data_IF_016491902917
#
_entry.id   IF_016491902917
#
_cell.length_a   1.000
_cell.length_b   1.000
_cell.length_c   1.000
_cell.angle_alpha   90.00
_cell.angle_beta   90.00
_cell.angle_gamma   90.00
#
_symmetry.space_group_name_H-M   'P 1'
#
loop_
_entity.id
_entity.type
_entity.pdbx_description
1 polymer ?
#
# COMPACT_ATOMS: atom_id res chain seq x y z
N UNK A 1 3.39 -15.93 -3.77
CA UNK A 1 3.56 -14.83 -3.15
C UNK A 1 2.39 -13.59 -3.28
N UNK A 2 2.29 -13.01 -2.05
CA UNK A 2 0.90 -11.59 -2.43
C UNK A 2 2.03 -10.76 -3.12
N UNK A 3 1.27 -9.82 -3.70
CA UNK A 3 1.69 -8.55 -3.66
C UNK A 3 1.93 -7.36 -3.00
N UNK A 4 2.98 -6.39 -2.89
CA UNK A 4 2.83 -5.62 -1.14
C UNK A 4 1.55 -4.75 -1.31
N UNK A 5 1.36 -4.30 -2.93
CA UNK A 5 -0.11 -3.60 -3.13
C UNK A 5 -1.16 -4.16 -2.55
N UNK A 6 -1.44 -5.41 -2.83
CA UNK A 6 -2.21 -6.41 -2.29
C UNK A 6 -2.17 -6.53 -1.30
N UNK A 7 -1.69 -6.59 -0.66
CA UNK A 7 -1.19 -6.55 1.02
C UNK A 7 -2.18 -5.29 1.95
N UNK A 8 -1.72 -4.42 1.28
CA UNK A 8 -2.05 -2.88 1.52
C UNK A 8 -3.89 -3.34 1.86
N UNK A 9 -4.23 -3.67 0.51
CA UNK A 9 -5.75 -3.96 0.80
C UNK A 9 -6.44 -4.75 1.77
N UNK A 10 -5.48 -6.07 2.22
CA UNK A 10 -5.84 -7.51 2.74
C UNK A 10 -5.79 -6.65 4.00
N UNK A 11 -4.67 -5.85 4.36
CA UNK A 11 -4.53 -5.20 5.79
C UNK A 11 -5.95 -4.33 6.40
N UNK A 12 -6.27 -3.40 5.37
CA UNK A 12 -7.02 -2.70 5.42
C UNK A 12 -8.34 -3.63 5.56
N UNK A 13 -8.62 -4.51 4.74
CA UNK A 13 -9.90 -5.27 4.78
C UNK A 13 -10.39 -6.51 6.47
N UNK A 14 -9.01 -6.80 6.65
CA UNK A 14 -8.87 -7.25 8.15
C UNK A 14 -8.75 -6.48 9.09
N UNK A 15 -8.62 -5.10 8.98
CA UNK A 15 -8.93 -3.83 10.02
C UNK A 15 -10.22 -3.39 10.46
N UNK A 16 -10.81 -3.75 9.21
CA UNK A 16 -12.50 -3.24 8.88
C UNK A 16 -13.08 -4.83 9.48
N UNK A 17 -12.35 -5.56 9.26
CA UNK A 17 -13.33 -6.67 9.75
C UNK A 17 -14.63 -7.61 8.61
N UNK A 18 -14.05 -6.94 7.37
CA UNK A 18 -14.65 -7.24 6.55
C UNK A 18 -14.38 -8.55 5.47
N UNK A 19 -15.40 -9.37 5.12
CA UNK A 19 -15.04 -10.62 4.46
C UNK A 19 -15.03 -10.25 2.72
N UNK A 20 -14.01 -10.47 2.12
CA UNK A 20 -13.89 -10.61 0.95
C UNK A 20 -13.80 -11.61 0.42
N UNK A 21 -13.87 -11.69 -0.73
CA UNK A 21 -13.27 -13.00 -1.91
C UNK A 21 -12.35 -12.53 -2.22
N UNK A 22 -11.19 -13.53 -1.88
CA UNK A 22 -9.74 -13.13 -2.70
C UNK A 22 -9.96 -13.76 -4.15
N UNK A 23 -9.33 -13.37 -4.98
CA UNK A 23 -9.50 -13.85 -6.39
C UNK A 23 -7.78 -13.88 -6.60
N UNK A 24 -7.03 -15.13 -6.84
CA UNK A 24 -6.22 -15.20 -7.27
C UNK A 24 -5.60 -14.85 -8.62
N UNK A 25 -4.11 -14.73 -9.14
CA UNK A 25 -4.31 -13.87 -10.50
C UNK A 25 -2.52 -14.65 -10.26
N UNK A 26 -2.51 -15.22 -11.28
CA UNK A 26 -0.92 -15.71 -11.41
C UNK A 26 -0.10 -14.39 -12.37
N UNK A 27 0.62 -13.94 -11.69
CA UNK A 27 1.28 -13.04 -12.60
C UNK A 27 2.83 -13.92 -12.84
N UNK A 28 2.75 -15.20 -12.30
CA UNK A 28 4.53 -15.89 -13.19
C UNK A 28 3.62 -16.16 -14.44
N UNK A 29 2.26 -16.51 -14.81
CA UNK A 29 1.59 -16.82 -16.16
C UNK A 29 1.59 -15.65 -16.81
N UNK A 30 1.46 -14.39 -15.92
CA UNK A 30 1.12 -12.91 -16.85
C UNK A 30 -0.05 -12.93 -16.74
N UNK A 31 -0.99 -13.27 -15.86
CA UNK A 31 -2.64 -13.20 -15.90
C UNK A 31 -2.87 -11.99 -15.97
N UNK A 32 -2.33 -11.21 -15.03
CA UNK A 32 -2.43 -9.49 -14.80
C UNK A 32 -2.20 -8.76 -16.38
N UNK A 33 -1.74 -9.45 -17.08
CA UNK A 33 -1.54 -8.41 -18.41
C UNK A 33 -2.07 -8.94 -19.32
N UNK A 34 -3.30 -9.67 -19.17
CA UNK A 34 -4.08 -10.53 -20.23
C UNK A 34 -5.73 -9.93 -19.26
N UNK A 35 -6.50 -10.43 -20.34
CA UNK A 35 -8.31 -10.66 -20.03
C UNK A 35 -8.08 -12.10 -19.20
N UNK A 36 -9.36 -11.58 -18.56
CA UNK A 36 -10.38 -10.74 -18.23
C UNK A 36 -9.69 -9.71 -17.38
N UNK A 37 -8.59 -9.61 -16.84
CA UNK A 37 -7.86 -9.02 -15.52
C UNK A 37 -7.51 -7.15 -16.06
N UNK A 38 -7.11 -7.50 -17.50
CA UNK A 38 -6.95 -6.08 -17.93
C UNK A 38 -8.70 -5.17 -18.23
N UNK A 39 -9.55 -5.74 -17.91
CA UNK A 39 -10.60 -5.17 -18.23
C UNK A 39 -10.88 -4.37 -16.70
N UNK A 40 -10.33 -5.03 -16.15
CA UNK A 40 -10.39 -4.42 -14.18
C UNK A 40 -9.47 -3.39 -14.44
N UNK A 41 -8.27 -3.52 -14.47
CA UNK A 41 -7.20 -2.84 -14.40
C UNK A 41 -6.10 -2.35 -15.54
N UNK A 42 -6.51 -1.77 -16.51
CA UNK A 42 -6.06 -1.36 -17.68
C UNK A 42 -4.29 -0.97 -17.85
N UNK A 43 -3.71 -0.86 -16.72
CA UNK A 43 -2.04 -1.17 -16.32
C UNK A 43 -2.07 -2.26 -16.30
N UNK A 44 -2.55 -3.24 -16.05
CA UNK A 44 -2.41 -4.87 -15.93
C UNK A 44 -1.34 -4.82 -14.71
N UNK A 45 -1.97 -4.57 -13.47
CA UNK A 45 -1.01 -4.28 -12.31
C UNK A 45 -2.13 -4.95 -10.93
N UNK A 46 -1.83 -5.25 -10.41
CA UNK A 46 -2.49 -5.67 -8.85
C UNK A 46 -2.60 -4.88 -7.94
N UNK A 47 -3.41 -4.84 -7.26
CA UNK A 47 -5.07 -5.68 -6.97
C UNK A 47 -5.66 -4.55 -7.75
N UNK A 48 -6.97 -5.64 -8.62
CA UNK A 48 -8.11 -4.59 -8.76
C UNK A 48 -9.04 -5.44 -7.88
N UNK A 49 -10.51 -4.31 -7.69
CA UNK A 49 -10.89 -5.05 -6.53
C UNK A 49 -12.78 -4.52 -7.57
N UNK A 50 -13.65 -5.25 -6.93
CA UNK A 50 -14.97 -5.13 -7.28
C UNK A 50 -15.91 -5.34 -5.65
N UNK A 51 -16.77 -4.14 -5.92
CA UNK A 51 -17.83 -4.00 -5.35
C UNK A 51 -19.28 -4.01 -6.09
N UNK A 52 -20.05 -4.92 -6.06
CA UNK A 52 -21.52 -4.91 -7.03
C UNK A 52 -20.79 -4.48 -8.27
N UNK A 53 -21.42 -3.09 -8.81
CA UNK A 53 -21.24 -2.55 -10.10
C UNK A 53 -19.91 -1.51 -10.46
N UNK A 54 -19.27 -1.51 -9.19
CA UNK A 54 -18.07 -0.43 -8.88
C UNK A 54 -16.73 -1.79 -9.31
N UNK A 55 -15.90 -0.92 -9.73
CA UNK A 55 -14.90 -1.37 -10.25
C UNK A 55 -13.69 -0.28 -9.65
N UNK A 56 -12.19 -0.85 -9.42
CA UNK A 56 -11.14 -0.13 -8.78
C UNK A 56 -10.25 -0.96 -9.19
N UNK A 57 -9.54 0.12 -9.12
CA UNK A 57 -7.61 0.00 -9.19
C UNK A 57 -7.28 1.02 -8.36
N UNK A 58 -5.35 0.63 -8.42
CA UNK A 58 -5.12 1.30 -7.19
C UNK A 58 -5.12 1.09 -5.89
N UNK A 59 -4.08 0.66 -4.93
CA UNK A 59 -4.60 -0.04 -3.84
C UNK A 59 -4.84 0.75 -3.27
N UNK A 60 -3.96 2.29 -2.87
CA UNK A 60 -4.28 3.11 -2.17
C UNK A 60 -5.88 3.90 -2.33
N UNK A 61 -6.53 3.84 -3.36
CA UNK A 61 -7.67 4.12 -3.53
C UNK A 61 -9.04 3.30 -3.21
N UNK A 62 -8.52 2.04 -3.30
CA UNK A 62 -9.11 0.71 -3.07
C UNK A 62 -9.22 0.47 -1.28
N UNK A 63 -7.91 1.06 -0.91
CA UNK A 63 -8.25 1.50 0.82
C UNK A 63 -8.70 3.03 1.33
N UNK A 64 -9.05 3.35 0.77
CA UNK A 64 -9.63 4.82 1.48
C UNK A 64 -11.14 4.70 0.65
N UNK A 65 -11.87 3.77 -0.60
CA UNK A 65 -12.84 3.50 -0.71
C UNK A 65 -13.59 2.65 0.75
N UNK A 66 -12.81 1.95 0.84
CA UNK A 66 -13.09 0.65 2.07
C UNK A 66 -13.17 1.34 2.74
N UNK A 67 -12.16 2.41 3.71
CA UNK A 67 -12.41 2.87 4.94
C UNK A 67 -13.52 3.60 5.53
N UNK A 68 -14.29 4.79 3.85
CA UNK A 68 -14.97 5.44 3.68
C UNK A 68 -16.76 4.77 3.66
N UNK A 69 -16.53 3.98 2.45
CA UNK A 69 -17.88 3.09 2.38
C UNK A 69 -18.26 1.91 3.48
N UNK A 70 -17.39 1.72 4.52
CA UNK A 70 -17.93 0.42 5.41
C UNK A 70 -17.29 1.39 7.14
N UNK A 71 -17.67 2.63 6.98
CA UNK A 71 -17.19 3.30 8.13
C UNK A 71 -17.31 2.64 8.93
N UNK A 72 -18.96 2.23 9.87
CA UNK A 72 -19.21 1.58 10.87
C UNK A 72 -18.68 0.38 11.16
N UNK A 73 -17.78 -0.64 10.52
CA UNK A 73 -17.12 -1.57 10.04
C UNK A 73 -15.61 -1.82 11.29
N UNK A 74 -15.87 -2.66 11.73
CA UNK A 74 -14.29 -2.91 12.89
C UNK A 74 -13.55 -1.55 12.95
N UNK A 75 -12.62 -1.66 12.32
CA UNK A 75 -11.63 -0.62 12.65
C UNK A 75 -12.15 1.27 11.64
N UNK A 76 -12.48 2.03 12.77
CA UNK A 76 -12.78 2.94 12.08
C UNK A 76 -11.28 3.50 11.70
N UNK A 77 -10.86 3.63 10.45
CA UNK A 77 -10.39 4.09 9.02
C UNK A 77 -10.10 5.23 8.51
N UNK A 78 -11.84 6.12 8.70
CA UNK A 78 -11.93 7.42 7.95
C UNK A 78 -11.22 8.55 8.31
N UNK A 79 -10.56 9.48 7.67
CA UNK A 79 -10.22 10.75 7.85
C UNK A 79 -10.73 11.79 7.47
N UNK A 80 -11.12 11.63 9.53
CA UNK A 80 -12.14 12.76 9.76
C UNK A 80 -11.57 13.96 10.21
N UNK A 81 -11.24 15.03 9.24
CA UNK A 81 -10.71 16.00 8.95
C UNK A 81 -10.59 17.38 8.09
N UNK A 82 -10.18 18.48 8.63
CA UNK A 82 -10.64 19.73 7.55
C UNK A 82 -9.35 20.59 7.65
N UNK A 83 -9.28 21.18 6.62
CA UNK A 83 -8.06 21.93 6.73
C UNK A 83 -6.71 21.74 6.59
N UNK A 84 -6.56 22.10 7.74
CA UNK A 84 -4.93 21.46 8.28
C UNK A 84 -4.57 20.00 8.30
N UNK A 85 -5.34 19.31 9.51
CA UNK A 85 -5.43 18.24 9.61
C UNK A 85 -5.44 17.25 7.67
N UNK A 86 -6.51 17.55 7.15
CA UNK A 86 -6.50 17.10 5.64
C UNK A 86 -5.32 17.41 4.74
N UNK A 87 -4.67 18.43 5.19
CA UNK A 87 -3.54 18.72 4.44
C UNK A 87 -1.70 17.83 4.94
N UNK A 88 -2.27 17.79 6.68
CA UNK A 88 -1.00 17.14 7.08
C UNK A 88 -1.61 15.18 6.63
N UNK A 89 -2.60 14.80 6.30
CA UNK A 89 -3.21 13.61 5.97
C UNK A 89 -2.12 13.34 4.77
N UNK A 90 -2.79 14.18 3.65
CA UNK A 90 -2.45 14.44 2.22
C UNK A 90 -0.71 14.52 2.33
N UNK A 91 0.00 15.68 2.77
CA UNK A 91 1.37 14.92 3.16
C UNK A 91 1.77 13.86 3.55
N UNK A 92 1.26 13.33 4.44
CA UNK A 92 1.60 12.14 5.26
C UNK A 92 1.58 10.39 3.85
N UNK A 93 0.57 10.80 3.14
CA UNK A 93 0.20 10.20 1.91
C UNK A 93 0.78 10.28 0.74
N UNK A 94 1.04 11.00 0.44
CA UNK A 94 2.36 11.87 -0.68
C UNK A 94 3.64 11.62 -0.12
N UNK A 95 4.24 11.46 0.71
CA UNK A 95 5.47 11.12 1.36
C UNK A 95 5.47 9.60 1.44
N UNK A 96 4.48 8.66 1.88
CA UNK A 96 4.82 7.89 1.56
C UNK A 96 5.05 6.98 0.24
N UNK A 97 3.94 7.73 -0.70
CA UNK A 97 3.80 6.91 -1.92
C UNK A 97 5.52 7.63 -2.98
N UNK A 98 5.47 8.40 -2.53
CA UNK A 98 6.97 9.17 -3.28
C UNK A 98 8.30 8.81 -2.93
N UNK A 99 8.35 8.80 -1.44
CA UNK A 99 9.26 8.87 -0.93
C UNK A 99 9.96 7.29 -0.31
N UNK A 100 9.03 6.75 0.49
CA UNK A 100 8.94 5.59 1.00
C UNK A 100 9.02 4.01 -0.07
N UNK A 101 7.70 3.90 -0.35
CA UNK A 101 7.02 3.01 -1.78
C UNK A 101 8.15 2.55 -2.47
N UNK A 102 8.86 3.42 -3.23
CA UNK A 102 9.54 2.72 -4.06
C UNK A 102 10.68 2.36 -4.26
N UNK A 103 11.32 2.82 -3.03
CA UNK A 103 12.56 2.00 -2.19
C UNK A 103 12.30 0.89 -1.42
N UNK A 104 10.83 1.34 -0.96
CA UNK A 104 10.55 -0.40 -0.07
C UNK A 104 10.09 -1.81 -1.22
N UNK A 105 9.70 -1.11 -2.10
CA UNK A 105 9.25 -1.94 -3.56
C UNK A 105 10.48 -2.66 -3.91
N UNK A 106 11.33 -1.58 -4.21
CA UNK A 106 12.51 -1.91 -5.20
C UNK A 106 13.00 -2.68 -4.30
N UNK A 107 13.49 -2.92 -3.14
CA UNK A 107 14.11 -3.44 -2.10
C UNK A 107 13.37 -4.85 -1.87
N UNK A 108 12.43 -5.01 -1.57
CA UNK A 108 11.37 -5.93 -1.92
C UNK A 108 11.33 -7.03 -2.71
N UNK A 109 11.69 -6.19 -4.00
CA UNK A 109 11.97 -6.96 -5.39
C UNK A 109 12.65 -7.65 -5.21
N UNK A 110 14.25 -7.29 -4.91
CA UNK A 110 15.48 -7.63 -5.34
C UNK A 110 15.85 -8.76 -4.67
N UNK A 111 15.32 -8.60 -2.87
CA UNK A 111 15.59 -9.37 -1.35
C UNK A 111 14.51 -10.89 -2.11
N UNK A 112 13.32 -10.38 -2.02
CA UNK A 112 11.95 -11.35 -1.92
C UNK A 112 12.02 -11.87 -2.91
N UNK A 113 11.45 -10.83 -4.02
CA UNK A 113 10.54 -11.37 -4.98
C UNK A 113 11.50 -12.42 -6.52
N UNK A 114 12.76 -11.88 -6.44
CA UNK A 114 13.97 -12.17 -7.32
C UNK A 114 14.14 -13.83 -6.95
N UNK A 115 14.25 -13.59 -5.40
CA UNK A 115 14.55 -14.88 -4.94
C UNK A 115 13.24 -16.20 -4.86
N UNK A 116 11.97 -15.59 -4.42
CA UNK A 116 10.86 -16.16 -5.17
C UNK A 116 10.55 -16.77 -6.95
N UNK A 117 11.17 -16.33 -7.25
CA UNK A 117 11.13 -16.45 -8.95
C UNK A 117 11.97 -17.23 -9.56
N UNK A 118 13.25 -17.17 -8.58
CA UNK A 118 14.41 -18.19 -8.67
C UNK A 118 15.62 -17.19 -9.48
N UNK A 119 15.31 -15.38 -9.85
CA UNK A 119 16.00 -14.56 -9.85
C UNK A 119 17.00 -14.66 -9.73
N UNK A 120 18.51 -14.02 -9.69
CA UNK A 120 19.52 -13.54 -8.85
C UNK A 120 19.43 -11.91 -8.01
N UNK A 121 19.51 -12.05 -7.32
CA UNK A 121 19.90 -10.20 -6.52
C UNK A 121 20.83 -9.55 -6.81
N UNK A 122 20.13 -8.61 -7.49
CA UNK A 122 21.38 -7.50 -7.59
C UNK A 122 21.91 -6.63 -6.47
N UNK A 123 23.11 -7.21 -5.68
CA UNK A 123 23.59 -6.56 -4.76
C UNK A 123 24.10 -4.89 -4.75
N UNK A 124 24.50 -4.77 -5.68
CA UNK A 124 24.66 -3.23 -6.18
C UNK A 124 23.48 -2.60 -6.33
N UNK A 125 22.38 -2.61 -6.84
CA UNK A 125 21.09 -2.17 -6.16
C UNK A 125 20.80 -2.20 -4.98
N UNK A 126 20.84 -3.24 -4.49
CA UNK A 126 20.20 -3.28 -2.76
C UNK A 126 20.92 -2.39 -2.13
N UNK A 127 22.51 -2.25 -2.00
CA UNK A 127 23.07 -1.50 -1.37
C UNK A 127 22.85 -0.02 -1.68
N UNK A 128 22.90 0.61 -2.99
CA UNK A 128 22.26 1.52 -3.08
C UNK A 128 21.22 1.89 -2.73
N UNK A 129 19.94 1.32 -3.05
CA UNK A 129 18.69 1.78 -2.87
C UNK A 129 18.80 1.64 -0.68
N UNK A 130 19.07 0.73 0.05
CA UNK A 130 19.28 0.71 1.43
C UNK A 130 19.96 2.23 1.81
N UNK A 131 20.97 2.36 1.20
CA UNK A 131 21.59 3.65 1.66
C UNK A 131 20.44 4.94 1.56
N UNK A 132 19.83 5.05 0.20
CA UNK A 132 18.86 6.18 0.24
C UNK A 132 17.49 5.54 0.92
N UNK A 133 17.28 4.79 1.46
CA UNK A 133 16.11 3.93 2.31
C UNK A 133 16.21 5.22 3.75
N UNK A 134 17.61 4.07 4.32
CA UNK A 134 18.18 4.86 5.35
C UNK A 134 17.82 6.35 5.76
N UNK A 135 17.82 6.94 5.00
CA UNK A 135 18.05 8.62 4.73
C UNK A 135 16.69 8.73 5.33
N UNK A 136 15.29 7.96 4.42
CA UNK A 136 13.76 8.68 4.38
C UNK A 136 13.95 8.15 5.81
N UNK A 137 14.36 6.93 6.11
CA UNK A 137 13.78 6.56 7.81
C UNK A 137 14.40 7.39 8.60
N UNK A 138 15.58 7.94 8.64
CA UNK A 138 15.85 8.81 9.39
C UNK A 138 14.97 10.40 9.36
N UNK A 139 14.34 10.87 8.35
CA UNK A 139 13.08 11.70 8.64
C UNK A 139 11.86 11.33 9.25
N UNK A 140 11.58 10.03 9.23
CA UNK A 140 10.46 9.32 9.92
C UNK A 140 10.74 9.38 11.14
N UNK A 141 11.96 8.61 11.92
CA UNK A 141 12.28 9.07 13.00
C UNK A 141 12.31 10.23 13.58
N UNK A 142 12.79 10.96 13.00
CA UNK A 142 12.63 12.76 13.40
C UNK A 142 11.19 13.00 13.43
N UNK A 143 10.18 12.37 12.66
CA UNK A 143 9.01 13.16 12.50
C UNK A 143 7.96 12.33 13.82
N UNK A 144 8.45 11.31 13.88
CA UNK A 144 8.08 10.20 14.93
C UNK A 144 8.14 10.43 16.54
N UNK A 145 9.74 11.26 16.59
CA UNK A 145 10.24 11.21 18.29
C UNK A 145 9.10 12.40 18.65
N UNK A 146 8.59 13.25 17.46
CA UNK A 146 7.41 14.22 18.11
C UNK A 146 6.15 14.11 18.27
N UNK A 147 5.50 12.68 17.46
CA UNK A 147 4.42 12.43 17.36
C UNK A 147 4.12 11.05 17.13
N UNK A 148 3.11 10.54 17.80
CA UNK A 148 2.84 8.72 17.87
C UNK A 148 2.72 8.35 16.60
N UNK A 149 2.38 9.04 15.35
CA UNK A 149 2.34 8.66 14.53
C UNK A 149 2.44 9.25 13.31
N UNK A 150 2.94 9.18 11.54
CA UNK A 150 3.18 10.19 10.94
C UNK A 150 2.75 10.97 10.49
N UNK A 151 1.31 11.34 10.57
CA UNK A 151 -0.17 12.16 10.62
C UNK A 151 -0.11 12.99 11.66
N UNK A 152 0.53 12.75 12.32
CA UNK A 152 0.38 13.39 13.91
C UNK A 152 -0.40 12.63 14.95
N UNK A 153 -0.64 13.89 16.13
CA UNK A 153 -1.09 13.25 17.34
C UNK A 153 -2.63 13.19 17.22
N UNK A 154 -3.01 13.92 16.62
CA UNK A 154 -4.80 13.65 16.74
C UNK A 154 -5.95 12.78 15.31
N UNK A 155 -4.74 11.98 15.01
CA UNK A 155 -5.11 10.18 14.34
C UNK A 155 -5.53 9.58 15.25
N UNK A 156 -7.05 9.26 15.33
CA UNK A 156 -7.54 8.18 15.77
C UNK A 156 -7.21 7.03 14.48
N UNK A 157 -6.12 6.20 14.83
CA UNK A 157 -5.36 5.15 14.31
C UNK A 157 -4.12 4.91 13.84
N UNK A 158 -4.18 3.58 13.59
CA UNK A 158 -2.96 3.09 13.23
C UNK A 158 -2.67 2.83 11.20
N UNK A 159 -1.85 3.51 10.64
CA UNK A 159 -1.57 3.56 9.47
C UNK A 159 0.07 3.16 9.77
N UNK A 160 -0.12 1.04 10.03
CA UNK A 160 1.03 0.53 9.61
C UNK A 160 1.91 0.65 10.58
N UNK A 161 2.10 0.29 12.03
CA UNK A 161 3.21 -0.11 12.29
C UNK A 161 3.77 -1.38 12.10
#
# INVERSE_FOLDING_TARGET
MLSPAVMRVMACLNEKELKCQFVPVDMRAGEHKKEPFISLNPFGQVPAFEDDNLKLFESRVITSYIANQYEEEGTNLVINGKGKQMASFALCMEVDAHQFDPLASKLAFELVINAYMGMTTDETVVKETKAKFAKVLDVYKARLFGSKYLAGVNFNRSFFQ
#
